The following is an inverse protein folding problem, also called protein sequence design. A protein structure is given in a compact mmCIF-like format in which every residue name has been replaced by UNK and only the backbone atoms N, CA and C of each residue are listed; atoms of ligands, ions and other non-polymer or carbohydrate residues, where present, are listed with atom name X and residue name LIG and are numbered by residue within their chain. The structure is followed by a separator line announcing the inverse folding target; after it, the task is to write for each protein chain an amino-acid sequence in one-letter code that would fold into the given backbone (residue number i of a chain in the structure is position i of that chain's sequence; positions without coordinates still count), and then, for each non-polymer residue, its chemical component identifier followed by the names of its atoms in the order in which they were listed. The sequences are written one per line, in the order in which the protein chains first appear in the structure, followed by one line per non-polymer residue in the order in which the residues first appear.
data_IF_052159172649
#
_entry.id   IF_052159172649
#
_cell.length_a   1.000
_cell.length_b   1.000
_cell.length_c   1.000
_cell.angle_alpha   90.00
_cell.angle_beta   90.00
_cell.angle_gamma   90.00
#
_symmetry.space_group_name_H-M   'P 1'
#
loop_
_entity.id
_entity.type
_entity.pdbx_description
1 polymer ?
#
# COMPACT_ATOMS: atom_id res chain seq x y z
N UNK A 1 7.38 -5.61 1.18
CA UNK A 1 8.17 -4.40 2.04
C UNK A 1 6.68 -3.67 2.44
N UNK A 2 6.43 -2.85 3.52
CA UNK A 2 5.59 -2.31 4.01
C UNK A 2 5.48 -0.89 3.66
N UNK A 3 4.38 -0.35 3.37
CA UNK A 3 4.33 0.59 3.06
C UNK A 3 3.39 1.55 4.68
N UNK A 4 3.93 3.31 4.32
CA UNK A 4 3.05 3.57 5.62
C UNK A 4 3.27 5.06 5.67
N UNK A 5 2.29 5.74 5.99
CA UNK A 5 1.73 7.10 4.89
C UNK A 5 0.40 7.79 5.25
N UNK A 6 0.62 8.57 4.42
CA UNK A 6 -1.01 9.41 4.85
C UNK A 6 -1.62 8.98 3.77
N UNK A 7 -3.36 8.84 3.53
CA UNK A 7 -4.16 8.05 2.73
C UNK A 7 -3.80 8.31 0.58
N UNK A 8 -3.61 10.11 1.02
CA UNK A 8 -2.85 10.31 -0.20
C UNK A 8 -2.04 9.39 -1.15
N UNK A 9 -0.81 9.47 0.13
CA UNK A 9 0.27 9.02 -0.14
C UNK A 9 0.54 7.36 -0.76
N UNK A 10 -0.37 6.70 -0.22
CA UNK A 10 -0.38 5.44 0.13
C UNK A 10 -1.12 5.21 -1.39
N UNK A 11 -2.42 5.91 -1.26
CA UNK A 11 -3.25 5.92 -2.79
C UNK A 11 -2.37 5.99 -3.94
N UNK A 12 -1.55 7.18 -4.10
CA UNK A 12 -0.48 7.42 -5.25
C UNK A 12 0.63 6.39 -5.28
N UNK A 13 0.83 5.85 -4.12
CA UNK A 13 2.07 4.88 -4.59
C UNK A 13 1.51 3.75 -5.09
N UNK A 14 0.23 3.03 -4.61
CA UNK A 14 -0.61 2.23 -4.63
C UNK A 14 -0.21 1.81 -6.02
N UNK A 15 -1.26 3.03 -6.68
CA UNK A 15 -0.82 2.94 -8.33
C UNK A 15 -0.06 2.80 -9.54
N UNK A 16 1.09 3.45 -9.08
CA UNK A 16 2.31 3.35 -8.94
C UNK A 16 3.07 2.06 -9.10
N UNK A 17 2.73 1.26 -7.84
CA UNK A 17 3.03 -0.36 -7.83
C UNK A 17 2.58 -0.49 -8.34
N UNK A 18 1.07 -0.82 -9.12
CA UNK A 18 0.07 -1.34 -9.16
C UNK A 18 0.82 -1.50 -10.93
N UNK A 19 1.02 -0.61 -11.76
CA UNK A 19 1.74 -0.22 -12.84
C UNK A 19 2.85 -0.74 -13.18
N UNK A 20 3.75 -1.05 -11.85
CA UNK A 20 4.79 -1.52 -12.43
C UNK A 20 4.96 -3.24 -12.02
N UNK A 21 3.65 -3.68 -12.11
CA UNK A 21 3.59 -5.65 -11.77
C UNK A 21 3.74 -5.88 -10.20
N UNK A 22 3.58 -4.90 -9.31
CA UNK A 22 3.57 -5.18 -8.18
C UNK A 22 1.84 -5.75 -7.13
N UNK A 23 1.97 -6.67 -6.48
CA UNK A 23 1.01 -6.90 -6.15
C UNK A 23 0.75 -6.60 -4.27
N UNK A 24 -0.26 -5.93 -3.89
CA UNK A 24 -0.64 -5.63 -2.59
C UNK A 24 -0.65 -7.15 -1.78
N UNK A 25 0.09 -7.69 -0.71
CA UNK A 25 -0.58 -8.48 0.36
C UNK A 25 -1.59 -8.69 1.06
N UNK A 26 -2.07 -9.49 1.94
CA UNK A 26 -3.45 -9.91 2.52
C UNK A 26 -3.20 -10.95 3.68
N UNK A 27 -3.77 -11.04 4.61
CA UNK A 27 -4.20 -11.64 5.67
C UNK A 27 -3.71 -13.31 5.14
N UNK A 28 -4.40 -13.77 4.22
CA UNK A 28 -3.99 -15.19 3.55
C UNK A 28 -3.00 -15.34 2.54
N UNK A 29 -2.71 -14.75 1.76
CA UNK A 29 -1.98 -13.96 0.72
C UNK A 29 -0.77 -13.70 0.27
N UNK A 30 0.43 -13.67 0.29
CA UNK A 30 1.94 -12.96 0.41
C UNK A 30 2.17 -12.62 -1.00
N UNK A 31 2.04 -11.15 -0.83
CA UNK A 31 2.23 -10.12 -1.91
C UNK A 31 3.92 -9.42 -1.69
N UNK A 32 4.05 -8.43 -2.63
CA UNK A 32 5.35 -7.73 -2.90
C UNK A 32 5.03 -6.85 -1.56
N UNK A 33 4.35 -6.26 -1.45
CA UNK A 33 4.09 -5.27 -0.46
C UNK A 33 2.53 -5.39 0.33
N UNK A 34 2.45 -4.29 1.81
CA UNK A 34 1.45 -4.89 2.54
C UNK A 34 1.42 -3.13 3.00
N UNK A 35 -0.09 -2.72 3.10
CA UNK A 35 -0.44 -1.53 3.76
C UNK A 35 -0.62 -0.79 5.25
N UNK A 36 -0.37 -0.12 5.92
CA UNK A 36 -0.50 0.53 7.17
C UNK A 36 -1.12 2.07 6.95
N UNK A 37 -1.93 2.45 7.30
CA UNK A 37 -2.23 4.02 7.50
C UNK A 37 -2.05 4.97 8.92
N UNK A 38 -1.00 5.19 8.50
CA UNK A 38 -0.07 5.75 9.44
C UNK A 38 -0.51 6.68 10.51
N UNK A 39 -2.27 7.66 9.68
CA UNK A 39 -3.42 8.46 10.38
C UNK A 39 -4.46 8.07 9.53
N UNK A 40 -5.18 8.93 10.21
CA UNK A 40 -6.19 8.90 9.02
C UNK A 40 -6.97 10.63 9.25
N UNK A 41 -7.79 11.19 8.45
CA UNK A 41 -8.21 12.52 8.42
C UNK A 41 -9.30 12.40 9.78
N UNK A 42 -9.80 13.76 10.01
CA UNK A 42 -10.11 13.39 11.82
C UNK A 42 -11.98 13.56 11.01
#
# INVERSE_FOLDING_TARGET
FMLCGSPEMIKDTRELLTGLGYEEGNHGEAGHYVIEKAFVEK
#
